data_IF_917602711957
#
_entry.id   IF_917602711957
#
_cell.length_a   1.000
_cell.length_b   1.000
_cell.length_c   1.000
_cell.angle_alpha   90.00
_cell.angle_beta   90.00
_cell.angle_gamma   90.00
#
_symmetry.space_group_name_H-M   'P 1'
#
loop_
_entity.id
_entity.type
_entity.pdbx_description
1 polymer ?
#
# COMPACT_ATOMS: atom_id res chain seq x y z
N UNK A 1 -3.65 -2.52 -7.13
CA UNK A 1 -5.21 -3.07 -7.59
C UNK A 1 -5.24 -3.31 -8.68
N UNK A 2 -4.56 -3.24 -9.70
CA UNK A 2 -5.05 -3.46 -11.36
C UNK A 2 -3.68 -4.66 -11.06
N UNK A 3 -2.83 -4.77 -10.77
CA UNK A 3 -1.55 -5.30 -11.02
C UNK A 3 -2.57 -6.77 -10.18
N UNK A 4 -2.81 -7.13 -9.15
CA UNK A 4 -3.36 -7.82 -8.48
C UNK A 4 -4.34 -8.44 -9.16
N UNK A 5 -5.53 -7.66 -9.56
CA UNK A 5 -5.97 -8.04 -10.76
C UNK A 5 -5.84 -8.75 -11.96
N UNK A 6 -4.60 -8.18 -12.33
CA UNK A 6 -4.34 -8.93 -13.35
C UNK A 6 -3.65 -10.46 -13.25
N UNK A 7 -3.20 -10.48 -12.17
CA UNK A 7 -2.54 -11.33 -11.46
C UNK A 7 -3.53 -12.60 -11.94
N UNK A 8 -4.89 -12.22 -10.88
CA UNK A 8 -5.99 -13.16 -10.92
C UNK A 8 -6.90 -13.75 -11.84
N UNK A 9 -7.00 -12.26 -13.10
CA UNK A 9 -7.36 -12.59 -14.48
C UNK A 9 -6.68 -13.96 -15.10
N UNK A 10 -5.17 -13.69 -14.66
CA UNK A 10 -4.15 -14.42 -15.65
C UNK A 10 -4.36 -16.10 -14.95
N UNK A 11 -4.14 -16.29 -13.83
CA UNK A 11 -4.12 -17.46 -12.67
C UNK A 11 -5.28 -17.93 -11.87
N UNK A 12 -6.04 -16.79 -11.76
CA UNK A 12 -7.82 -17.20 -11.35
C UNK A 12 -7.14 -17.31 -9.61
N UNK A 13 -6.47 -17.45 -9.32
CA UNK A 13 -5.73 -18.21 -7.97
C UNK A 13 -5.79 -16.26 -7.20
N UNK A 14 -5.91 -16.48 -5.62
CA UNK A 14 -6.23 -15.15 -4.98
C UNK A 14 -4.89 -15.68 -3.51
N UNK A 15 -4.76 -16.48 -3.54
CA UNK A 15 -3.45 -17.40 -2.40
C UNK A 15 -2.41 -17.03 -3.03
N UNK A 16 -1.48 -16.04 -2.29
CA UNK A 16 0.10 -15.44 -2.73
C UNK A 16 0.98 -17.43 -2.67
N UNK A 17 0.41 -18.14 -1.77
CA UNK A 17 1.47 -19.08 -1.16
C UNK A 17 1.09 -20.33 -2.59
N UNK A 18 0.37 -20.30 -3.35
CA UNK A 18 0.11 -21.13 -4.85
C UNK A 18 0.43 -20.49 -5.72
N UNK A 19 1.45 -18.92 -5.69
CA UNK A 19 1.46 -18.34 -6.67
C UNK A 19 3.08 -18.91 -6.55
N UNK A 20 3.88 -17.87 -7.32
CA UNK A 20 5.27 -17.47 -7.40
C UNK A 20 5.96 -17.84 -8.85
N UNK A 21 6.91 -17.37 -8.97
CA UNK A 21 7.69 -17.20 -10.30
C UNK A 21 6.80 -16.24 -11.56
N UNK A 22 6.31 -15.86 -11.29
CA UNK A 22 5.49 -14.96 -12.18
C UNK A 22 6.50 -13.66 -12.99
N UNK A 23 7.60 -13.69 -12.71
CA UNK A 23 8.05 -12.57 -13.19
C UNK A 23 8.56 -12.93 -14.22
N UNK A 24 9.07 -14.30 -14.53
CA UNK A 24 8.89 -15.36 -15.78
C UNK A 24 7.46 -15.13 -16.86
N UNK A 25 6.37 -15.17 -16.37
CA UNK A 25 5.22 -14.92 -17.27
C UNK A 25 4.76 -13.81 -17.60
N UNK A 26 4.70 -12.62 -16.61
CA UNK A 26 3.99 -11.65 -16.43
C UNK A 26 5.31 -10.76 -16.12
N UNK A 27 5.98 -10.41 -17.05
CA UNK A 27 7.29 -9.37 -16.94
C UNK A 27 7.30 -7.96 -16.64
N UNK A 28 6.01 -7.53 -17.64
CA UNK A 28 5.54 -6.23 -17.77
C UNK A 28 4.58 -5.99 -16.54
N UNK A 29 3.65 -6.83 -16.20
CA UNK A 29 2.72 -6.77 -15.22
C UNK A 29 3.67 -6.51 -13.91
N UNK A 30 4.64 -7.16 -13.72
CA UNK A 30 5.52 -7.59 -12.20
C UNK A 30 6.53 -6.27 -12.44
N UNK A 31 6.79 -5.48 -13.62
CA UNK A 31 7.23 -4.25 -13.49
C UNK A 31 6.58 -3.37 -12.96
N UNK A 32 5.25 -2.90 -13.53
CA UNK A 32 4.24 -2.17 -12.82
C UNK A 32 3.39 -2.25 -11.61
N UNK A 33 3.57 -3.59 -11.15
CA UNK A 33 3.20 -4.20 -9.69
C UNK A 33 4.40 -3.53 -9.22
N UNK A 34 5.57 -3.42 -9.34
CA UNK A 34 6.73 -3.44 -8.08
C UNK A 34 6.68 -1.69 -8.22
N UNK A 35 6.32 -1.00 -9.37
CA UNK A 35 6.14 0.68 -9.59
C UNK A 35 5.15 0.76 -8.30
N UNK A 36 3.87 0.25 -8.41
CA UNK A 36 3.33 0.36 -7.22
C UNK A 36 3.19 0.33 -6.07
N UNK A 37 4.15 -0.61 -5.82
CA UNK A 37 4.81 -1.49 -4.31
C UNK A 37 5.51 -0.24 -3.78
N UNK A 38 6.38 0.24 -4.60
CA UNK A 38 7.56 1.01 -4.31
C UNK A 38 6.87 2.65 -4.33
N UNK A 39 6.13 2.81 -4.82
CA UNK A 39 5.35 4.03 -4.60
C UNK A 39 4.52 4.23 -3.28
N UNK A 40 3.50 2.91 -3.25
CA UNK A 40 2.55 3.05 -1.83
C UNK A 40 3.49 2.53 -0.61
N UNK A 41 4.55 2.61 -0.86
CA UNK A 41 5.60 1.97 0.67
C UNK A 41 6.56 3.37 1.32
N UNK A 42 5.75 4.84 0.25
CA UNK A 42 6.54 5.54 0.35
C UNK A 42 8.22 5.53 -0.04
N UNK A 43 8.53 5.45 -0.78
CA UNK A 43 9.98 5.20 -1.11
C UNK A 43 10.26 6.53 -2.42
N UNK A 44 11.34 7.48 -1.91
CA UNK A 44 11.45 8.24 -3.29
C UNK A 44 12.03 7.54 -4.17
N UNK A 45 11.70 8.30 -5.88
CA UNK A 45 11.08 9.57 -5.79
C UNK A 45 8.97 9.65 -6.38
N UNK A 46 8.96 8.61 -5.48
CA UNK A 46 7.13 8.55 -5.89
C UNK A 46 6.41 9.37 -5.06
N UNK A 47 5.44 9.47 -5.17
CA UNK A 47 4.00 10.45 -4.99
C UNK A 47 3.69 10.29 -3.67
N UNK A 48 3.99 8.41 -3.12
CA UNK A 48 3.78 7.85 -1.72
C UNK A 48 4.86 9.14 -0.67
N UNK A 49 6.58 8.77 -1.09
CA UNK A 49 7.15 9.46 -0.49
C UNK A 49 6.81 10.75 -0.10
N UNK A 50 6.48 12.39 -1.38
CA UNK A 50 5.96 13.25 -1.05
C UNK A 50 4.71 13.72 -0.36
N UNK A 51 3.84 12.96 -0.03
CA UNK A 51 2.43 12.79 0.88
C UNK A 51 2.89 12.93 1.90
N UNK A 52 3.60 11.42 2.20
CA UNK A 52 3.84 10.94 3.40
C UNK A 52 5.54 12.57 4.16
N UNK A 53 5.82 12.98 3.52
CA UNK A 53 6.92 13.89 3.87
C UNK A 53 6.13 15.18 4.45
N UNK A 54 5.26 15.53 3.20
CA UNK A 54 4.40 16.51 3.77
C UNK A 54 3.97 16.52 5.30
N UNK A 55 2.92 15.48 5.12
CA UNK A 55 2.40 15.14 6.61
C UNK A 55 3.33 15.29 7.49
N UNK A 56 4.47 14.66 7.81
CA UNK A 56 5.55 14.80 8.72
C UNK A 56 5.76 16.08 9.06
N UNK A 57 5.84 17.00 7.87
CA UNK A 57 6.40 18.24 7.97
C UNK A 57 5.32 18.69 8.85
N UNK A 58 4.08 19.09 8.38
CA UNK A 58 2.91 19.01 9.55
C UNK A 58 2.79 18.56 10.67
N UNK A 59 2.92 17.62 10.78
CA UNK A 59 3.64 17.19 12.50
C UNK A 59 4.91 17.60 13.10
N UNK A 60 5.83 18.21 12.57
CA UNK A 60 6.64 19.05 13.19
C UNK A 60 6.38 20.24 13.73
N UNK A 61 5.14 21.10 12.76
CA UNK A 61 4.52 22.43 13.54
C UNK A 61 3.96 21.88 14.71
N UNK A 62 3.41 20.87 15.22
CA UNK A 62 2.69 20.53 16.48
C UNK A 62 3.03 21.46 17.69
N UNK A 63 4.43 21.81 18.09
CA UNK A 63 4.57 22.80 19.22
C UNK A 63 3.89 24.07 19.04
N UNK A 64 4.10 24.61 17.84
CA UNK A 64 2.92 25.94 17.44
C UNK A 64 1.56 25.84 18.11
N UNK A 65 1.24 24.74 18.12
CA UNK A 65 -0.45 24.64 18.22
C UNK A 65 -1.06 25.19 19.85
N UNK A 66 -1.71 25.67 19.79
CA UNK A 66 -2.63 26.37 21.12
C UNK A 66 -2.34 25.69 22.42
N UNK A 67 -3.52 24.51 22.05
CA UNK A 67 -4.19 23.34 23.09
C UNK A 67 -2.83 22.45 23.59
N UNK A 68 -2.66 22.25 24.53
CA UNK A 68 -1.00 21.04 24.79
C UNK A 68 -1.39 19.75 24.77
N UNK A 69 -2.97 19.23 24.66
CA UNK A 69 -3.37 17.96 24.36
C UNK A 69 -2.96 17.68 23.07
N UNK A 70 -3.06 18.73 21.93
CA UNK A 70 -2.60 18.72 20.47
C UNK A 70 -1.54 18.36 20.62
N UNK A 71 -0.15 19.36 21.12
CA UNK A 71 0.91 19.41 21.21
C UNK A 71 1.48 17.50 21.44
N UNK A 72 0.70 17.04 21.91
CA UNK A 72 1.41 15.14 22.70
C UNK A 72 0.85 14.56 21.19
N UNK A 73 -0.84 14.90 20.77
CA UNK A 73 -1.53 14.05 19.96
C UNK A 73 -0.78 13.72 18.63
N UNK A 74 -0.76 15.00 18.19
CA UNK A 74 -0.71 15.03 16.27
C UNK A 74 1.20 14.59 16.95
N UNK A 75 2.44 14.31 17.59
CA UNK A 75 3.56 13.83 17.63
C UNK A 75 3.32 12.20 17.34
N UNK A 76 2.24 11.82 18.60
CA UNK A 76 2.00 10.72 18.71
C UNK A 76 1.20 9.87 17.34
N UNK A 77 0.13 11.09 16.65
CA UNK A 77 -0.07 10.46 15.81
C UNK A 77 0.78 10.26 14.34
N UNK A 78 1.96 11.27 14.30
CA UNK A 78 2.91 11.42 13.59
C UNK A 78 3.38 10.04 13.48
N UNK A 79 4.17 9.01 15.04
CA UNK A 79 5.30 8.00 15.57
C UNK A 79 4.36 6.80 14.65
N UNK A 80 2.95 6.97 14.59
CA UNK A 80 1.62 5.71 14.52
C UNK A 80 2.09 5.73 12.66
N UNK A 81 2.06 6.82 12.26
CA UNK A 81 2.07 6.86 10.64
C UNK A 81 3.26 6.02 10.03
N UNK A 82 4.37 6.69 11.12
CA UNK A 82 5.89 6.05 10.73
C UNK A 82 5.78 4.75 10.81
N UNK A 83 5.36 4.30 11.75
CA UNK A 83 5.22 2.69 11.91
C UNK A 83 3.98 1.94 10.77
N UNK A 84 3.69 2.52 10.53
CA UNK A 84 2.28 1.97 9.29
C UNK A 84 3.10 1.95 8.08
N UNK A 85 3.89 3.32 7.53
CA UNK A 85 4.69 2.84 6.30
C UNK A 85 5.59 2.27 6.10
N UNK A 86 6.24 1.88 7.89
CA UNK A 86 7.23 0.83 7.70
C UNK A 86 6.48 -0.22 7.49
N UNK A 87 5.10 -1.33 8.34
CA UNK A 87 4.67 -2.14 7.73
C UNK A 87 3.88 -2.27 6.52
N UNK A 88 3.63 -1.29 5.98
CA UNK A 88 3.09 -1.02 5.04
C UNK A 88 4.26 -1.56 3.77
N UNK A 89 5.72 -1.26 3.74
CA UNK A 89 6.66 -2.10 3.16
C UNK A 89 7.15 -2.84 3.03
N UNK A 90 6.80 -3.49 4.33
CA UNK A 90 6.82 -5.00 4.79
C UNK A 90 6.04 -5.79 4.16
N UNK A 91 4.68 -5.59 3.68
CA UNK A 91 3.64 -6.19 3.40
C UNK A 91 3.83 -5.98 1.60
N UNK A 92 4.34 -4.79 1.42
CA UNK A 92 4.55 -5.08 -0.49
C UNK A 92 5.84 -5.85 -0.92
N UNK A 93 6.49 -5.07 0.07
CA UNK A 93 8.02 -6.61 -0.40
C UNK A 93 7.22 -7.95 -0.48
N UNK A 94 6.10 -8.22 0.59
CA UNK A 94 6.33 -9.66 0.80
C UNK A 94 5.17 -9.80 -0.57
N UNK A 95 4.33 -9.37 -0.82
CA UNK A 95 2.60 -9.46 -1.72
C UNK A 95 3.76 -9.56 -2.83
N UNK A 96 4.91 -8.72 -3.67
CA UNK A 96 6.01 -8.75 -4.86
C UNK A 96 6.44 -9.99 -4.74
N UNK A 97 7.29 -10.05 -3.55
CA UNK A 97 8.25 -11.19 -3.61
C UNK A 97 8.02 -12.59 -3.53
N UNK A 98 6.65 -13.11 -2.77
CA UNK A 98 5.88 -14.03 -2.69
C UNK A 98 5.35 -14.20 -3.97
N UNK A 99 4.92 -13.58 -4.85
CA UNK A 99 4.02 -13.76 -5.80
C UNK A 99 5.24 -13.74 -7.27
N UNK A 100 5.71 -12.92 -7.69
CA UNK A 100 6.45 -12.98 -8.70
C UNK A 100 7.96 -13.23 -8.80
N UNK A 101 8.26 -13.69 -7.42
CA UNK A 101 9.89 -14.29 -7.39
C UNK A 101 9.96 -15.42 -7.04
N UNK A 102 10.67 -15.88 -7.06
CA UNK A 102 10.80 -17.77 -7.31
C UNK A 102 10.56 -18.57 -7.68
N UNK A 103 9.86 -19.65 -7.96
CA UNK A 103 9.34 -20.65 -8.49
C UNK A 103 8.13 -21.23 -8.61
N UNK A 104 7.61 -21.13 -9.44
CA UNK A 104 5.98 -21.54 -9.45
C UNK A 104 5.57 -22.60 -8.52
N UNK A 105 4.90 -22.48 -7.36
CA UNK A 105 3.95 -23.43 -6.77
C UNK A 105 2.55 -24.17 -7.33
N UNK A 106 2.27 -23.31 -7.99
CA UNK A 106 0.83 -23.77 -9.19
C UNK A 106 1.08 -24.15 -10.21
N UNK A 107 0.04 -25.20 -11.58
CA UNK A 107 -0.24 -25.17 -12.50
C UNK A 107 -0.40 -23.59 -12.68
N UNK A 108 -1.37 -23.19 -12.56
CA UNK A 108 -1.92 -21.96 -12.89
C UNK A 108 -0.92 -20.95 -12.45
N UNK A 109 -0.05 -21.17 -11.89
CA UNK A 109 1.25 -19.71 -11.91
C UNK A 109 2.21 -20.24 -13.19
N UNK A 110 2.53 -21.61 -13.66
CA UNK A 110 3.69 -22.38 -14.73
C UNK A 110 2.93 -21.89 -16.11
N UNK A 111 1.44 -21.70 -16.05
CA UNK A 111 0.61 -21.64 -17.58
C UNK A 111 0.29 -20.37 -17.25
N UNK A 112 0.16 -19.25 -16.40
CA UNK A 112 0.16 -17.61 -16.26
C UNK A 112 0.96 -17.29 -17.72
N UNK A 113 0.29 -16.28 -18.26
CA UNK A 113 0.17 -15.18 -19.44
C UNK A 113 -0.02 -13.77 -18.89
N UNK A 114 0.83 -13.01 -19.96
CA UNK A 114 0.52 -11.68 -19.64
C UNK A 114 -0.98 -11.03 -20.19
N UNK A 115 -1.38 -10.21 -19.12
CA UNK A 115 -2.48 -9.85 -19.78
C UNK A 115 -2.42 -8.40 -20.76
N UNK A 116 -4.08 -8.60 -21.30
CA UNK A 116 -3.81 -7.46 -22.81
C UNK A 116 -3.92 -6.22 -22.76
N UNK A 117 -2.90 -5.75 -23.59
CA UNK A 117 -2.14 -4.79 -24.05
C UNK A 117 -3.30 -2.94 -23.64
N UNK A 118 -4.40 -3.07 -23.06
CA UNK A 118 -5.47 -2.02 -22.54
C UNK A 118 -5.17 -2.29 -21.39
N UNK A 119 -4.89 -3.00 -20.56
CA UNK A 119 -4.51 -3.35 -19.03
C UNK A 119 -3.06 -3.08 -18.79
N UNK A 120 -2.56 -3.71 -19.42
CA UNK A 120 -1.18 -3.17 -19.16
C UNK A 120 -0.90 -1.47 -19.49
N UNK A 121 -1.48 -1.05 -20.82
CA UNK A 121 -1.00 0.49 -20.68
C UNK A 121 -1.77 1.37 -19.54
N UNK A 122 -3.19 1.00 -19.03
CA UNK A 122 -3.60 1.46 -18.20
C UNK A 122 -2.76 1.45 -16.82
N UNK A 123 -2.09 0.48 -16.30
CA UNK A 123 -1.05 0.43 -15.35
C UNK A 123 0.15 1.14 -15.52
N UNK A 124 0.47 1.14 -17.19
CA UNK A 124 1.65 1.78 -17.34
C UNK A 124 1.48 3.51 -17.09
N UNK A 125 0.33 4.09 -17.48
CA UNK A 125 -0.54 5.24 -17.14
C UNK A 125 -0.03 6.07 -15.94
N UNK A 126 -0.79 5.03 -14.83
CA UNK A 126 -0.23 4.75 -13.53
C UNK A 126 0.94 4.91 -12.70
N UNK A 127 1.19 4.00 -12.95
CA UNK A 127 2.79 4.33 -12.87
C UNK A 127 3.53 5.38 -13.33
N UNK A 128 3.44 5.97 -14.24
CA UNK A 128 4.09 7.15 -14.86
C UNK A 128 3.54 8.45 -14.19
N UNK A 129 2.22 8.79 -14.20
CA UNK A 129 1.65 9.64 -13.01
C UNK A 129 2.42 9.49 -11.71
N UNK A 130 2.01 8.29 -11.00
CA UNK A 130 2.66 8.31 -9.68
C UNK A 130 4.12 8.49 -9.58
N UNK A 131 5.28 8.43 -10.41
CA UNK A 131 6.12 8.79 -10.97
C UNK A 131 6.32 10.22 -11.09
N UNK A 132 5.62 11.33 -11.91
CA UNK A 132 5.05 12.47 -12.33
C UNK A 132 5.35 13.50 -11.09
N UNK A 133 3.70 12.46 -10.38
CA UNK A 133 3.39 13.20 -9.26
C UNK A 133 4.62 13.32 -8.27
N UNK A 134 5.59 12.25 -7.81
CA UNK A 134 6.88 12.60 -7.01
C UNK A 134 7.39 13.63 -7.26
N UNK A 135 8.16 13.70 -8.77
CA UNK A 135 9.14 14.34 -9.71
C UNK A 135 8.58 15.95 -9.18
N UNK A 136 7.37 16.32 -9.48
CA UNK A 136 6.96 17.67 -10.18
C UNK A 136 5.77 17.76 -8.87
N UNK A 137 6.12 17.18 -7.62
CA UNK A 137 4.89 17.90 -6.66
C UNK A 137 4.46 19.18 -6.71
N UNK A 138 4.80 20.01 -6.84
CA UNK A 138 4.90 21.78 -6.79
C UNK A 138 3.98 21.69 -7.68
N UNK A 139 3.39 21.28 -8.60
CA UNK A 139 2.43 21.34 -9.65
C UNK A 139 0.94 20.64 -9.56
N UNK A 140 1.35 19.87 -8.91
CA UNK A 140 0.13 19.15 -7.78
C UNK A 140 0.01 19.77 -6.69
N UNK A 141 0.87 20.38 -5.92
CA UNK A 141 0.19 21.26 -4.77
C UNK A 141 -0.49 22.30 -5.36
N UNK A 142 0.14 23.05 -6.68
CA UNK A 142 -0.32 24.63 -7.09
C UNK A 142 -1.67 23.93 -7.67
N UNK A 143 -2.08 22.92 -8.32
CA UNK A 143 -3.55 22.24 -8.68
C UNK A 143 -4.74 22.54 -7.72
N UNK A 144 -3.96 21.60 -6.35
CA UNK A 144 -4.74 21.13 -5.22
C UNK A 144 -5.31 22.86 -4.23
N UNK A 145 -4.03 23.71 -5.18
CA UNK A 145 -4.61 25.34 -4.03
C UNK A 145 -5.60 25.87 -3.95
N UNK A 146 -6.89 25.66 -4.87
CA UNK A 146 -7.43 26.36 -4.52
C UNK A 146 -8.73 25.55 -3.86
N UNK A 147 -8.71 24.73 -4.10
CA UNK A 147 -9.72 23.69 -3.28
C UNK A 147 -9.06 23.86 -1.52
N UNK A 148 -7.69 24.14 -1.54
CA UNK A 148 -7.64 24.03 0.07
C UNK A 148 -7.44 25.28 0.45
N UNK A 149 -7.47 26.55 -0.44
CA UNK A 149 -8.34 27.89 -0.09
C UNK A 149 -9.60 27.91 0.24
N UNK A 150 -10.33 27.26 -0.39
CA UNK A 150 -11.95 27.25 0.09
C UNK A 150 -12.20 26.37 1.33
N UNK A 151 -11.57 25.36 1.41
CA UNK A 151 -11.74 24.46 2.45
C UNK A 151 -11.21 25.21 4.14
N UNK A 152 -9.83 25.41 4.05
CA UNK A 152 -9.04 25.68 5.05
C UNK A 152 -8.96 27.32 4.99
N UNK A 153 -9.13 28.50 4.22
CA UNK A 153 -9.17 29.16 3.92
C UNK A 153 -7.38 30.11 3.91
N UNK A 154 -6.91 28.76 3.87
CA UNK A 154 -5.36 29.21 3.29
C UNK A 154 -4.84 28.46 2.70
N UNK A 155 -3.69 28.60 2.02
CA UNK A 155 -2.69 27.64 1.05
C UNK A 155 -1.41 27.79 1.18
N UNK A 156 -0.55 26.31 0.44
CA UNK A 156 1.13 26.92 0.46
C UNK A 156 1.14 28.10 -0.15
N UNK A 157 2.63 28.56 -0.54
CA UNK A 157 3.32 29.32 -1.18
C UNK A 157 3.23 28.66 -2.76
N UNK A 158 2.96 29.74 -3.58
CA UNK A 158 3.32 29.18 -4.87
C UNK A 158 4.47 28.75 -5.27
N UNK A 159 4.06 27.39 -6.01
CA UNK A 159 5.69 26.60 -6.37
C UNK A 159 5.81 26.52 -7.83
N UNK A 160 5.08 27.15 -8.54
CA UNK A 160 5.53 27.32 -9.92
C UNK A 160 6.13 28.26 -10.32
N UNK A 161 7.15 29.41 -9.29
CA UNK A 161 8.05 30.60 -9.66
C UNK A 161 9.75 29.47 -8.95
N UNK A 162 9.35 28.64 -8.64
CA UNK A 162 10.84 27.99 -7.96
C UNK A 162 11.63 27.45 -9.40
N UNK A 163 13.22 27.65 -9.40
CA UNK A 163 13.81 26.91 -10.12
C UNK A 163 14.14 25.63 -9.47
N UNK A 164 14.20 24.91 -10.31
CA UNK A 164 14.32 23.18 -10.09
C UNK A 164 13.00 22.17 -9.39
N UNK A 165 12.14 22.79 -9.72
CA UNK A 165 10.68 22.20 -8.75
C UNK A 165 10.99 21.70 -7.69
N UNK A 166 11.37 22.50 -6.76
CA UNK A 166 11.66 22.33 -5.37
C UNK A 166 10.90 22.68 -4.79
N UNK A 167 10.26 21.67 -3.49
CA UNK A 167 8.86 22.31 -2.79
C UNK A 167 9.58 23.52 -2.04
N UNK A 168 8.38 24.63 -1.84
CA UNK A 168 8.86 25.96 -1.10
C UNK A 168 8.03 25.36 -0.37
N UNK A 169 8.59 25.72 1.17
CA UNK A 169 8.61 25.44 2.11
C UNK A 169 7.65 26.89 2.51
N UNK A 170 6.99 26.29 3.83
CA UNK A 170 6.31 27.67 4.17
C UNK A 170 7.28 28.51 4.99
N UNK A 171 7.84 28.29 5.48
CA UNK A 171 9.03 29.13 6.34
C UNK A 171 10.44 28.77 5.52
N UNK A 172 11.61 29.95 5.31
CA UNK A 172 13.08 29.34 5.45
C UNK A 172 13.75 28.95 6.24
N UNK A 173 13.22 28.45 7.31
CA UNK A 173 13.94 27.25 8.17
C UNK A 173 13.04 25.81 8.25
N UNK A 174 12.34 26.01 7.00
CA UNK A 174 11.78 24.27 6.82
C UNK A 174 12.33 24.12 5.50
N UNK A 175 12.29 22.91 5.86
CA UNK A 175 13.39 21.47 4.81
C UNK A 175 12.43 21.55 3.60
N UNK A 176 13.19 21.75 2.35
CA UNK A 176 12.29 21.44 1.08
C UNK A 176 12.66 20.44 0.70
N UNK A 177 11.95 19.99 -0.48
CA UNK A 177 12.26 18.51 -0.88
C UNK A 177 12.01 19.17 -2.52
N UNK A 178 13.03 18.01 -3.20
CA UNK A 178 13.57 18.21 -4.71
C UNK A 178 13.43 16.66 -5.87
N UNK A 179 12.50 16.06 -5.75
CA UNK A 179 11.91 14.96 -6.32
C UNK A 179 12.87 14.52 -7.83
N UNK A 180 12.87 15.39 -8.58
CA UNK A 180 14.02 15.58 -9.63
C UNK A 180 15.80 15.35 -9.50
N UNK A 181 15.99 15.65 -8.61
CA UNK A 181 17.39 15.65 -7.96
C UNK A 181 17.73 14.41 -7.17
N UNK A 182 16.40 14.04 -6.43
CA UNK A 182 16.48 12.94 -5.88
C UNK A 182 16.51 11.63 -6.57
N UNK A 183 15.63 11.71 -7.82
CA UNK A 183 15.84 10.55 -9.12
C UNK A 183 17.38 10.87 -9.61
N UNK A 184 17.43 11.91 -10.07
CA UNK A 184 18.67 12.03 -10.83
C UNK A 184 19.71 11.48 -10.02
N UNK A 185 20.13 11.64 -8.66
CA UNK A 185 21.06 10.84 -7.95
C UNK A 185 20.93 9.58 -7.66
N UNK A 186 19.80 8.81 -7.54
CA UNK A 186 19.48 7.44 -7.54
C UNK A 186 19.82 6.97 -8.65
N UNK A 187 19.63 7.52 -9.89
CA UNK A 187 19.78 6.94 -10.88
C UNK A 187 21.53 7.11 -11.45
N UNK A 188 21.72 7.95 -10.87
CA UNK A 188 23.78 8.10 -11.37
C UNK A 188 24.40 7.25 -9.95
N UNK A 189 23.81 6.92 -8.67
CA UNK A 189 24.26 6.34 -8.12
C UNK A 189 24.28 4.58 -8.33
N UNK A 190 23.27 4.44 -8.75
CA UNK A 190 22.82 2.78 -8.96
C UNK A 190 23.41 2.41 -10.64
N UNK A 191 23.80 3.53 -11.50
CA UNK A 191 24.65 3.12 -12.67
C UNK A 191 26.05 2.77 -12.13
N UNK A 192 26.62 4.33 -11.27
CA UNK A 192 28.01 3.53 -10.98
C UNK A 192 28.32 3.13 -10.34
N UNK A 193 27.34 2.08 -9.57
CA UNK A 193 27.56 0.98 -8.53
C UNK A 193 27.67 -0.08 -9.21
N UNK A 194 26.46 -0.39 -10.39
CA UNK A 194 26.91 -1.15 -11.41
C UNK A 194 28.24 -1.06 -12.05
N UNK A 195 27.96 0.21 -12.87
CA UNK A 195 29.46 -0.10 -13.50
C UNK A 195 30.80 -0.34 -13.09
N UNK A 196 30.77 0.12 -11.59
CA UNK A 196 32.08 -0.35 -11.02
C UNK A 196 32.47 -1.80 -10.75
N UNK A 197 30.97 -2.49 -10.31
CA UNK A 197 30.70 -4.00 -9.92
C UNK A 197 31.16 -4.58 -11.01
N UNK A 198 30.65 -4.33 -12.10
CA UNK A 198 31.02 -4.89 -13.90
C UNK A 198 32.52 -4.95 -14.34
N UNK A 199 32.99 -3.45 -13.98
CA UNK A 199 34.21 -2.81 -14.36
C UNK A 199 35.48 -3.29 -13.49
N UNK A 200 35.17 -3.68 -11.94
CA UNK A 200 36.26 -3.50 -11.20
C UNK A 200 36.01 -5.06 -10.03
N UNK A 201 34.64 -5.42 -10.06
CA UNK A 201 35.04 -6.63 -9.22
C UNK A 201 34.68 -7.93 -9.71
N UNK A 202 33.69 -7.81 -10.66
CA UNK A 202 33.53 -9.46 -11.35
C UNK A 202 33.16 -8.96 -13.28
N UNK A 203 34.00 -10.31 -13.96
CA UNK A 203 33.49 -9.94 -15.16
C UNK A 203 32.44 -10.90 -15.50
N UNK A 204 32.39 -11.84 -14.55
CA UNK A 204 31.57 -13.09 -14.73
C UNK A 204 30.00 -12.96 -14.01
N UNK A 205 29.11 -13.24 -15.12
CA UNK A 205 27.78 -13.67 -14.87
C UNK A 205 27.78 -14.99 -14.57
N UNK A 206 27.75 -15.62 -12.93
CA UNK A 206 27.64 -16.75 -12.95
C UNK A 206 25.90 -17.06 -12.61
N UNK A 207 25.65 -18.30 -13.57
CA UNK A 207 24.44 -18.85 -13.83
C UNK A 207 24.43 -20.33 -12.80
N UNK A 208 23.33 -20.53 -12.19
CA UNK A 208 23.72 -21.44 -11.45
C UNK A 208 22.15 -21.85 -10.51
N UNK A 209 22.12 -23.09 -10.29
CA UNK A 209 20.48 -23.24 -9.68
C UNK A 209 20.49 -22.28 -8.22
N UNK A 210 19.17 -21.96 -7.81
CA UNK A 210 18.79 -21.57 -6.41
C UNK A 210 19.54 -22.17 -5.02
N UNK A 211 20.67 -21.39 -4.43
CA UNK A 211 20.89 -22.03 -2.86
C UNK A 211 19.76 -22.72 -2.51
N UNK A 212 19.66 -24.32 -2.14
CA UNK A 212 18.69 -24.91 -1.37
C UNK A 212 18.66 -25.15 0.05
N UNK A 213 20.28 -24.60 0.34
CA UNK A 213 20.63 -24.99 1.88
C UNK A 213 20.86 -26.80 2.42
N UNK A 214 21.64 -26.92 1.58
CA UNK A 214 21.88 -28.50 1.02
C UNK A 214 21.13 -29.45 0.96
N UNK A 215 20.10 -28.87 0.05
CA UNK A 215 18.87 -29.96 -0.56
C UNK A 215 19.08 -30.06 -1.64
N UNK A 216 19.00 -31.37 -2.31
CA UNK A 216 19.71 -31.53 -2.97
C UNK A 216 18.75 -31.38 -4.98
N UNK A 217 17.27 -31.86 -4.13
CA UNK A 217 16.02 -31.22 -5.22
C UNK A 217 15.36 -30.06 -4.57
N UNK A 218 15.44 -28.39 -4.45
CA UNK A 218 14.61 -28.02 -3.76
C UNK A 218 13.38 -27.85 -4.67
N UNK A 219 12.53 -28.49 -4.10
CA UNK A 219 11.31 -28.54 -4.61
C UNK A 219 10.51 -27.39 -4.61
N UNK A 220 9.28 -26.36 -5.21
CA UNK A 220 8.89 -25.04 -5.12
C UNK A 220 8.20 -25.30 -3.35
N UNK A 221 8.10 -26.06 -3.14
CA UNK A 221 7.49 -25.43 -1.34
C UNK A 221 8.86 -25.15 -0.75
N UNK A 222 10.25 -25.21 -1.02
CA UNK A 222 11.04 -24.74 -0.53
C UNK A 222 11.96 -23.41 -0.79
N UNK A 223 10.55 -22.41 -0.52
CA UNK A 223 10.65 -21.22 -0.25
C UNK A 223 9.91 -20.03 0.53
N UNK A 224 10.30 -18.95 0.60
CA UNK A 224 9.44 -18.25 1.61
C UNK A 224 7.67 -17.91 0.96
N UNK A 225 7.57 -19.02 1.86
CA UNK A 225 5.37 -18.28 1.88
C UNK A 225 5.15 -16.89 2.63
N UNK A 226 4.02 -16.55 2.05
CA UNK A 226 3.45 -15.49 2.66
C UNK A 226 3.32 -15.50 4.64
N UNK A 227 3.34 -16.52 5.55
CA UNK A 227 3.46 -16.61 6.57
C UNK A 227 4.56 -17.09 7.34
N UNK A 228 5.43 -17.37 6.45
CA UNK A 228 7.25 -17.41 7.00
C UNK A 228 7.35 -16.18 6.95
N UNK A 229 7.30 -15.21 5.73
CA UNK A 229 7.67 -13.82 5.68
C UNK A 229 6.89 -12.72 6.61
N UNK A 230 6.05 -13.12 7.05
CA UNK A 230 5.34 -12.38 8.04
C UNK A 230 5.82 -12.62 9.73
N UNK A 231 6.48 -13.99 10.14
CA UNK A 231 7.22 -14.59 10.93
C UNK A 231 7.41 -13.17 12.31
N UNK A 232 8.47 -12.55 11.73
CA UNK A 232 9.16 -11.27 12.70
C UNK A 232 7.72 -10.21 13.09
N UNK A 233 6.77 -9.92 12.10
CA UNK A 233 6.19 -9.09 12.31
C UNK A 233 4.96 -9.47 13.51
N UNK A 234 4.70 -11.10 12.91
CA UNK A 234 3.96 -11.94 13.81
C UNK A 234 4.35 -12.29 15.39
N UNK A 235 6.08 -12.31 15.33
CA UNK A 235 6.47 -12.31 16.89
C UNK A 235 6.27 -11.05 17.67
N UNK A 236 6.15 -9.71 17.17
CA UNK A 236 6.49 -8.22 17.62
C UNK A 236 4.68 -8.29 17.89
N UNK A 237 3.34 -8.40 17.39
CA UNK A 237 2.54 -7.91 17.67
C UNK A 237 1.72 -9.04 17.68
N UNK A 238 2.16 -10.28 17.78
CA UNK A 238 0.97 -11.84 17.26
C UNK A 238 0.10 -11.61 19.23
N UNK A 239 1.09 -11.29 19.99
CA UNK A 239 0.65 -11.50 21.88
C UNK A 239 -0.40 -10.55 21.73
N UNK A 240 -0.12 -9.59 21.38
CA UNK A 240 -1.13 -8.13 21.94
C UNK A 240 -2.70 -7.97 20.93
N UNK A 241 -1.94 -8.13 19.71
CA UNK A 241 -3.05 -7.67 18.59
C UNK A 241 -3.69 -9.02 18.14
N UNK A 242 -2.54 -9.87 17.69
CA UNK A 242 -3.53 -11.01 16.85
C UNK A 242 -3.79 -12.04 17.39
N UNK A 243 -3.48 -12.28 18.75
CA UNK A 243 -3.37 -13.57 19.36
C UNK A 243 -3.26 -15.02 18.69
N UNK A 244 -1.95 -14.55 18.39
CA UNK A 244 -1.23 -15.53 17.35
C UNK A 244 -0.99 -16.73 17.97
N UNK A 245 -1.48 -17.52 17.27
CA UNK A 245 -1.48 -19.20 17.83
C UNK A 245 -0.43 -19.41 17.14
N UNK A 246 0.67 -21.28 17.44
CA UNK A 246 1.28 -21.56 16.25
C UNK A 246 0.73 -23.26 16.98
N UNK A 247 0.38 -24.10 16.27
CA UNK A 247 0.01 -25.56 16.41
C UNK A 247 1.16 -26.14 15.78
N UNK A 248 2.21 -26.68 16.42
CA UNK A 248 3.20 -27.23 15.15
C UNK A 248 3.00 -28.73 16.04
N UNK A 249 2.39 -29.59 14.55
CA UNK A 249 2.28 -30.78 14.73
C UNK A 249 3.37 -31.89 14.33
N UNK A 250 4.33 -32.06 15.04
CA UNK A 250 5.52 -32.82 14.91
C UNK A 250 5.92 -34.45 15.00
N UNK A 251 6.07 -34.92 13.75
CA UNK A 251 5.92 -36.53 13.56
C UNK A 251 7.18 -36.95 14.85
N UNK A 252 6.87 -38.29 15.28
CA UNK A 252 7.88 -38.54 16.31
C UNK A 252 9.28 -39.05 15.49
N UNK A 253 10.35 -39.31 16.31
CA UNK A 253 11.65 -39.72 15.35
C UNK A 253 11.34 -41.11 15.01
N UNK A 254 12.12 -41.22 13.72
CA UNK A 254 11.97 -42.38 12.26
C UNK A 254 10.02 -42.22 12.04
N UNK A 255 9.19 -41.46 12.46
CA UNK A 255 8.00 -41.46 11.10
C UNK A 255 8.28 -40.44 9.89
N UNK A 256 7.72 -40.94 8.81
CA UNK A 256 8.01 -40.09 7.92
C UNK A 256 6.51 -39.32 7.28
N UNK A 257 5.78 -39.11 8.29
CA UNK A 257 4.56 -38.67 8.24
C UNK A 257 5.00 -37.09 8.17
N UNK A 258 4.41 -35.98 7.06
CA UNK A 258 4.86 -34.63 7.08
C UNK A 258 4.51 -33.88 8.44
N UNK A 259 5.40 -33.34 8.65
CA UNK A 259 4.91 -32.16 9.60
C UNK A 259 4.01 -31.00 9.24
N UNK A 260 3.08 -31.00 10.21
CA UNK A 260 2.03 -29.63 10.28
C UNK A 260 2.56 -28.54 10.88
N UNK A 261 2.72 -27.31 10.31
CA UNK A 261 2.38 -26.00 11.08
C UNK A 261 1.28 -25.09 10.58
N UNK A 262 0.27 -24.84 11.32
CA UNK A 262 -1.26 -24.08 11.71
C UNK A 262 -0.67 -22.85 11.98
N UNK A 263 -1.26 -22.02 11.76
CA UNK A 263 -0.80 -20.40 12.64
C UNK A 263 -2.66 -19.73 12.40
N UNK A 264 -2.90 -19.77 13.74
CA UNK A 264 -4.53 -19.27 13.54
C UNK A 264 -4.07 -17.89 14.11
N UNK A 265 -4.62 -16.76 13.70
CA UNK A 265 -5.00 -15.27 13.68
C UNK A 265 -6.13 -15.17 14.21
N UNK A 266 -5.79 -14.23 15.25
CA UNK A 266 -7.54 -13.70 15.73
C UNK A 266 -7.28 -11.79 15.86
N UNK A 267 -7.75 -11.22 14.58
CA UNK A 267 -8.01 -9.77 14.73
C UNK A 267 -9.12 -9.16 15.86
N UNK A 268 -8.00 -9.09 16.78
CA UNK A 268 -8.78 -8.32 18.25
C UNK A 268 -9.51 -6.75 17.56
N UNK A 269 -9.35 -6.55 16.57
CA UNK A 269 -9.92 -4.88 16.02
C UNK A 269 -10.76 -5.17 15.53
N UNK A 270 -10.77 -6.30 14.36
CA UNK A 270 -11.53 -6.55 12.72
C UNK A 270 -12.64 -7.03 14.15
N UNK A 271 -12.47 -8.09 14.75
CA UNK A 271 -13.85 -8.92 15.47
C UNK A 271 -14.47 -8.09 16.19
N UNK A 272 -13.40 -7.18 17.26
CA UNK A 272 -14.09 -6.73 18.46
C UNK A 272 -14.98 -5.07 17.69
N UNK A 273 -14.41 -4.12 16.68
CA UNK A 273 -14.80 -2.72 16.29
C UNK A 273 -15.69 -2.87 14.52
N UNK A 274 -14.72 -3.96 13.60
CA UNK A 274 -15.34 -3.72 12.12
C UNK A 274 -16.28 -4.38 12.27
N UNK A 275 -16.30 -6.10 12.58
CA UNK A 275 -17.57 -6.61 12.50
C UNK A 275 -18.82 -6.12 13.06
N UNK A 276 -18.61 -5.64 14.51
CA UNK A 276 -20.10 -5.22 14.53
C UNK A 276 -20.42 -3.88 13.88
N UNK A 277 -19.86 -3.27 14.36
CA UNK A 277 -19.96 -1.88 13.15
C UNK A 277 -20.22 -1.97 11.79
N UNK A 278 -19.42 -2.69 10.86
CA UNK A 278 -20.31 -3.80 9.32
C UNK A 278 -21.51 -4.05 9.65
N UNK A 279 -21.81 -5.17 11.03
CA UNK A 279 -23.08 -5.56 11.11
C UNK A 279 -24.23 -4.12 11.54
N UNK A 280 -24.11 -3.41 12.29
CA UNK A 280 -24.91 -2.18 12.12
C UNK A 280 -24.88 -1.58 11.47
N UNK A 281 -24.42 -1.13 10.32
CA UNK A 281 -24.31 -0.53 8.80
C UNK A 281 -25.45 -1.25 7.89
N UNK A 282 -24.54 -2.69 7.75
CA UNK A 282 -25.35 -3.48 7.33
C UNK A 282 -26.88 -3.33 7.36
N UNK A 283 -27.25 -3.64 8.98
CA UNK A 283 -28.55 -3.61 9.25
C UNK A 283 -29.60 -2.20 9.27
N UNK A 284 -28.68 -1.54 9.05
CA UNK A 284 -29.04 -0.01 8.76
C UNK A 284 -29.98 0.32 7.11
N UNK A 285 -28.47 0.06 6.56
CA UNK A 285 -28.30 -0.30 4.78
C UNK A 285 -29.82 -0.99 4.40
N UNK A 286 -30.28 -2.48 5.16
CA UNK A 286 -31.17 -3.33 4.67
C UNK A 286 -32.57 -2.60 5.27
N UNK A 287 -32.97 -1.70 5.89
CA UNK A 287 -33.89 -1.09 6.82
C UNK A 287 -34.14 -0.08 5.46
N UNK A 288 -33.27 0.65 4.92
CA UNK A 288 -33.05 1.75 4.43
C UNK A 288 -33.73 1.24 2.68
N UNK A 289 -32.83 0.40 2.52
CA UNK A 289 -33.01 -0.50 0.91
C UNK A 289 -34.42 -0.96 0.60
N UNK A 290 -35.24 -1.13 2.07
CA UNK A 290 -36.91 -1.91 1.86
C UNK A 290 -37.42 -0.38 1.42
N UNK A 291 -37.20 0.89 1.71
CA UNK A 291 -37.58 2.05 1.40
C UNK A 291 -37.83 2.21 -0.42
N UNK A 292 -36.97 1.37 -0.66
CA UNK A 292 -36.57 1.61 -2.34
C UNK A 292 -38.07 0.76 -3.63
N UNK A 293 -38.53 -0.15 -2.40
CA UNK A 293 -39.83 -0.60 -3.07
C UNK A 293 -40.96 -0.44 -2.72
N UNK A 294 -41.09 1.18 -2.01
CA UNK A 294 -42.25 1.79 -1.70
C UNK A 294 -42.95 2.21 -3.11
N UNK A 295 -44.27 2.27 -2.83
CA UNK A 295 -45.11 2.53 -4.08
C UNK A 295 -44.67 4.04 -4.45
N UNK A 296 -45.13 4.64 -5.59
CA UNK A 296 -44.81 5.80 -5.79
C UNK A 296 -45.59 6.76 -5.25
N UNK A 297 -46.77 6.66 -4.50
CA UNK A 297 -47.19 7.67 -3.55
C UNK A 297 -46.35 7.86 -2.14
N UNK A 298 -46.15 6.77 -1.54
CA UNK A 298 -45.70 6.46 -0.30
C UNK A 298 -43.81 7.03 -0.23
N UNK A 299 -43.26 7.32 -1.95
CA UNK A 299 -41.98 7.79 -2.35
C UNK A 299 -41.99 9.33 -2.18
N UNK A 300 -43.84 9.83 -2.85
CA UNK A 300 -43.84 11.45 -3.15
C UNK A 300 -43.75 11.70 -1.07
N UNK A 301 -44.68 11.18 -0.96
CA UNK A 301 -45.02 11.40 0.59
C UNK A 301 -43.55 11.70 1.66
N UNK A 302 -42.69 10.70 1.61
CA UNK A 302 -41.08 10.66 2.32
C UNK A 302 -40.28 11.80 1.97
N UNK A 303 -40.13 12.16 0.61
CA UNK A 303 -39.46 13.13 -0.16
C UNK A 303 -40.52 14.68 0.45
N UNK A 304 -41.67 14.86 0.52
CA UNK A 304 -42.60 15.79 1.01
C UNK A 304 -42.07 16.29 2.22
N UNK A 305 -41.85 14.97 3.25
CA UNK A 305 -42.17 15.21 4.42
C UNK A 305 -40.76 15.42 5.15
N UNK A 306 -39.77 14.89 4.19
CA UNK A 306 -38.39 15.93 4.26
C UNK A 306 -38.21 17.14 3.97
N UNK A 307 -39.08 17.64 3.28
CA UNK A 307 -38.39 18.65 2.52
C UNK A 307 -39.21 19.54 3.49
N UNK A 308 -40.41 18.99 4.44
CA UNK A 308 -40.74 19.89 4.97
C UNK A 308 -39.97 20.14 6.18
N UNK A 309 -39.42 18.82 7.00
CA UNK A 309 -38.90 18.68 8.00
C UNK A 309 -37.34 19.81 7.84
N UNK A 310 -36.95 19.72 6.46
CA UNK A 310 -35.29 20.69 6.81
C UNK A 310 -36.10 21.82 6.47
N UNK A 311 -37.36 22.26 5.96
CA UNK A 311 -37.75 24.24 5.61
C UNK A 311 -37.65 24.03 7.57
N UNK A 312 -38.76 23.38 8.36
CA UNK A 312 -38.86 23.82 9.75
C UNK A 312 -37.41 23.71 10.41
N UNK A 313 -36.11 22.91 10.46
CA UNK A 313 -34.71 23.25 10.98
C UNK A 313 -34.56 24.14 10.46
N UNK A 314 -34.68 24.85 9.02
CA UNK A 314 -34.06 25.91 8.58
C UNK A 314 -35.20 27.34 9.43
N UNK A 315 -36.19 27.13 9.75
CA UNK A 315 -36.91 28.21 10.22
C UNK A 315 -36.69 28.33 11.79
N UNK A 316 -36.06 27.12 12.25
CA UNK A 316 -35.88 27.29 13.55
C UNK A 316 -34.42 27.79 13.93
N UNK A 317 -33.28 27.90 12.71
CA UNK A 317 -32.02 27.68 12.94
C UNK A 317 -31.50 28.92 12.65
N UNK A 318 -32.45 30.24 11.98
CA UNK A 318 -32.18 31.01 11.59
C UNK A 318 -33.05 32.28 12.69
#
# INVERSE_FOLDING_TARGET
>A
FFGAGAVLNSTGERDMDKLGGLIHRMPLTSFVFLVGCVAISALPPFNGFVSEWLIFQAVLQSPQLPQWALKIMVPAVGALLALAAALAAACFVKAFGVTFLGRPRSEAAETAQEVDKYSLSAMFILAVLCLLAGILPGLVIDALSPIATEILGGRMPIQANEPWLSIVPIAESRSSYNGLLVLVFITISASLAVYFIHRFASHALRRGPAWGCGFSDPTPAAQYSGASFAQPIRRVFGTLVFRARDHVEMPAPGDIRPARLRIELHDLIWEGIYVPLAGAVGFSADRLNRLQFLTIRRYLSLVFATLVTLLLVLAIWS
#
